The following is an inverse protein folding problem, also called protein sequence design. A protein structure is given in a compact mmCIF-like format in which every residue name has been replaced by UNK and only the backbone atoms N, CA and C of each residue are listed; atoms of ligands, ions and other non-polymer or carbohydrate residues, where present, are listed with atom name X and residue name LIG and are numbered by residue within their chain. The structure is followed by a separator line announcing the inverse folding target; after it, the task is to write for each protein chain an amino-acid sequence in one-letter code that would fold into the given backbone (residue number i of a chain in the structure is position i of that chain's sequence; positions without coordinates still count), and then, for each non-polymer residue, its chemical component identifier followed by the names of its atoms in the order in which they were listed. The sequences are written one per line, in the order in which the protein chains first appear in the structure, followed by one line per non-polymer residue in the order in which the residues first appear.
data_IF_027262415961
#
_entry.id   IF_027262415961
#
_cell.length_a   1.000
_cell.length_b   1.000
_cell.length_c   1.000
_cell.angle_alpha   90.00
_cell.angle_beta   90.00
_cell.angle_gamma   90.00
#
_symmetry.space_group_name_H-M   'P 1'
#
loop_
_entity.id
_entity.type
_entity.pdbx_description
1 polymer ?
#
# COMPACT_ATOMS: atom_id res chain seq x y z
N UNK A 1 10.62 0.84 29.23
CA UNK A 1 9.83 -0.35 28.06
C UNK A 1 11.06 -0.84 27.08
N UNK A 2 11.73 -2.08 27.42
CA UNK A 2 13.29 -2.29 26.10
C UNK A 2 12.61 -2.31 24.66
N UNK A 3 13.67 -0.71 24.36
CA UNK A 3 13.45 -0.46 22.61
C UNK A 3 13.23 -1.40 21.40
N UNK A 4 14.39 -2.22 22.17
CA UNK A 4 15.21 -3.50 21.21
C UNK A 4 13.91 -4.73 21.09
N UNK A 5 13.18 -4.92 19.76
CA UNK A 5 12.24 -6.00 19.74
C UNK A 5 10.96 -5.68 19.74
N UNK A 6 10.59 -4.12 20.38
CA UNK A 6 9.48 -3.89 20.56
C UNK A 6 8.19 -3.34 19.20
N UNK A 7 7.44 -4.20 19.09
CA UNK A 7 6.32 -3.70 18.02
C UNK A 7 6.01 -1.90 17.81
N UNK A 8 5.54 -2.03 19.08
CA UNK A 8 4.90 -0.76 19.87
C UNK A 8 5.62 0.49 19.35
N UNK A 9 7.02 0.22 20.26
CA UNK A 9 8.05 1.24 19.62
C UNK A 9 8.04 1.24 18.38
N UNK A 10 8.23 0.78 17.47
CA UNK A 10 8.72 0.95 15.91
C UNK A 10 7.31 1.51 15.06
N UNK A 11 6.03 0.86 15.69
CA UNK A 11 4.71 1.37 15.63
C UNK A 11 4.53 2.69 15.41
N UNK A 12 4.69 3.51 16.55
CA UNK A 12 4.69 4.73 17.27
C UNK A 12 6.02 5.76 16.74
N UNK A 13 6.91 5.11 16.46
CA UNK A 13 7.94 5.87 16.13
C UNK A 13 7.67 5.87 14.60
N UNK A 14 7.07 5.07 13.58
CA UNK A 14 6.96 5.34 11.92
C UNK A 14 5.98 6.05 11.95
N UNK A 15 4.75 6.42 12.89
CA UNK A 15 3.30 7.41 12.44
C UNK A 15 4.05 8.59 11.67
N UNK A 16 5.20 9.53 12.35
CA UNK A 16 5.49 10.77 11.74
C UNK A 16 5.82 10.56 10.15
N UNK A 17 6.28 9.71 9.78
CA UNK A 17 6.29 9.45 8.25
C UNK A 17 5.18 9.74 7.62
N UNK A 18 4.29 8.96 7.90
CA UNK A 18 2.53 9.03 7.21
C UNK A 18 2.36 10.51 6.87
N UNK A 19 2.99 11.55 8.09
CA UNK A 19 2.47 12.96 7.87
C UNK A 19 3.45 13.98 7.39
N UNK A 20 4.90 13.01 7.10
CA UNK A 20 6.07 13.59 5.99
C UNK A 20 5.66 13.51 4.62
N UNK A 21 4.67 12.26 4.37
CA UNK A 21 4.27 11.61 2.93
C UNK A 21 3.17 12.60 2.87
N UNK A 22 2.23 12.70 3.93
CA UNK A 22 0.87 13.62 3.22
C UNK A 22 1.14 15.38 3.07
N UNK A 23 2.02 15.47 3.91
CA UNK A 23 2.63 16.84 3.64
C UNK A 23 3.24 17.33 2.73
N UNK A 24 4.28 16.17 1.81
CA UNK A 24 5.48 15.97 0.90
C UNK A 24 4.34 17.16 -0.50
N UNK A 25 4.94 17.77 -1.25
CA UNK A 25 4.70 18.39 -2.18
C UNK A 25 5.45 18.24 -3.72
N UNK A 26 5.18 18.34 -4.88
CA UNK A 26 5.76 18.15 -5.92
C UNK A 26 4.98 17.81 -7.36
N UNK A 27 5.69 16.75 -8.10
CA UNK A 27 5.02 16.10 -8.88
C UNK A 27 4.69 14.51 -8.62
N UNK A 28 4.64 13.68 -9.77
CA UNK A 28 4.20 12.14 -9.24
C UNK A 28 5.77 11.63 -8.62
N UNK A 29 6.93 12.09 -9.56
CA UNK A 29 7.90 11.05 -9.36
C UNK A 29 8.65 11.55 -8.18
N UNK A 30 8.71 12.96 -7.66
CA UNK A 30 8.66 13.46 -6.08
C UNK A 30 7.65 12.92 -5.09
N UNK A 31 6.62 12.29 -5.51
CA UNK A 31 5.67 11.64 -4.38
C UNK A 31 6.31 10.19 -4.46
N UNK A 32 6.80 9.50 -5.69
CA UNK A 32 7.42 8.31 -5.43
C UNK A 32 8.74 8.15 -4.51
N UNK A 33 9.41 9.34 -4.95
CA UNK A 33 10.92 9.25 -3.92
C UNK A 33 10.09 9.46 -2.67
N UNK A 34 9.44 10.65 -1.99
CA UNK A 34 8.96 10.47 -0.93
C UNK A 34 8.09 9.84 -0.43
N UNK A 35 7.61 8.26 -0.89
CA UNK A 35 7.12 7.00 -0.43
C UNK A 35 8.26 6.80 -0.27
N UNK A 36 8.80 6.19 -1.24
CA UNK A 36 10.23 5.14 -0.97
C UNK A 36 10.97 5.75 0.16
N UNK A 37 11.03 6.91 0.84
CA UNK A 37 12.28 7.57 1.44
C UNK A 37 11.16 7.20 2.55
N UNK A 38 10.00 7.37 3.22
CA UNK A 38 9.27 7.77 4.04
C UNK A 38 8.37 6.06 4.42
N UNK A 39 8.40 5.82 3.52
CA UNK A 39 7.07 4.44 3.66
C UNK A 39 8.41 2.91 3.54
N UNK A 40 9.19 3.44 3.09
CA UNK A 40 9.94 1.92 2.67
C UNK A 40 11.42 2.45 3.53
N UNK A 41 12.30 2.93 2.91
CA UNK A 41 13.66 3.21 3.38
C UNK A 41 14.17 3.30 4.91
N UNK A 42 13.08 4.46 5.05
CA UNK A 42 13.55 5.18 6.87
C UNK A 42 12.98 4.01 7.57
N UNK A 43 11.61 3.49 7.98
CA UNK A 43 10.96 2.81 8.22
C UNK A 43 11.98 1.34 8.58
N UNK A 44 12.49 0.89 7.11
CA UNK A 44 13.22 -0.10 7.17
C UNK A 44 14.49 -0.11 8.55
N UNK A 45 15.01 0.88 7.51
CA UNK A 45 16.26 1.55 8.85
C UNK A 45 15.82 1.66 10.35
N UNK A 46 15.04 2.09 10.86
CA UNK A 46 14.68 1.95 12.01
C UNK A 46 14.14 1.09 12.75
N UNK A 47 13.25 0.10 11.74
CA UNK A 47 12.91 -1.21 12.31
C UNK A 47 14.57 -2.25 12.28
N UNK A 48 15.53 -2.07 11.34
CA UNK A 48 17.09 -2.47 12.14
C UNK A 48 17.42 -2.02 12.82
N UNK A 49 17.91 -1.07 13.21
CA UNK A 49 18.13 -0.01 14.22
C UNK A 49 17.51 -0.19 15.17
N UNK A 50 16.18 -1.13 15.48
CA UNK A 50 15.41 -1.19 16.85
C UNK A 50 15.36 -3.19 16.77
N UNK A 51 15.99 -3.73 16.21
CA UNK A 51 16.75 -5.31 16.01
C UNK A 51 15.54 -6.13 15.26
N UNK A 52 14.58 -5.26 14.98
CA UNK A 52 14.04 -7.04 13.50
C UNK A 52 15.11 -7.20 12.47
N UNK A 53 14.34 -8.01 11.93
CA UNK A 53 15.13 -8.65 11.08
C UNK A 53 14.03 -8.85 9.59
N UNK A 54 14.67 -8.89 8.38
CA UNK A 54 13.69 -8.69 7.33
C UNK A 54 12.50 -9.65 7.24
N UNK A 55 13.27 -10.49 7.63
CA UNK A 55 11.54 -11.80 7.75
C UNK A 55 10.44 -11.62 8.62
N UNK A 56 11.02 -10.81 9.75
CA UNK A 56 10.06 -10.32 11.00
C UNK A 56 9.06 -9.26 10.28
N UNK A 57 9.37 -8.33 9.04
CA UNK A 57 8.93 -7.22 8.49
C UNK A 57 7.92 -7.81 7.42
N UNK A 58 8.11 -9.10 6.76
CA UNK A 58 7.31 -9.38 5.60
C UNK A 58 8.29 -9.40 4.41
N UNK A 59 9.55 -8.35 4.21
CA UNK A 59 10.20 -7.86 3.41
C UNK A 59 11.33 -9.26 2.72
N UNK A 60 10.26 -10.53 2.04
CA UNK A 60 10.70 -11.05 1.75
C UNK A 60 9.89 -11.96 0.53
N UNK A 61 10.22 -12.37 -0.74
CA UNK A 61 9.40 -13.56 -1.18
C UNK A 61 8.55 -14.50 -0.29
N UNK A 62 7.60 -14.53 -0.15
CA UNK A 62 6.66 -15.15 0.57
C UNK A 62 6.41 -16.92 0.12
N UNK A 63 5.29 -17.15 0.40
CA UNK A 63 4.59 -19.11 0.15
C UNK A 63 3.88 -18.15 -1.42
N UNK A 64 4.91 -18.70 -1.86
CA UNK A 64 4.20 -18.56 -3.77
C UNK A 64 2.79 -18.65 -4.13
N UNK A 65 2.28 -20.06 -3.43
CA UNK A 65 0.83 -20.96 -3.30
C UNK A 65 0.12 -19.61 -3.10
N UNK A 66 0.47 -18.77 -2.03
CA UNK A 66 -0.38 -17.87 -2.23
C UNK A 66 -0.88 -16.97 -2.96
N UNK A 67 0.44 -15.97 -3.75
CA UNK A 67 0.11 -15.56 -4.69
C UNK A 67 -1.94 -16.08 -5.84
N UNK A 68 -1.77 -17.09 -5.44
CA UNK A 68 -3.13 -17.07 -6.58
C UNK A 68 -4.12 -16.53 -5.97
N UNK A 69 -4.01 -16.48 -4.88
CA UNK A 69 -5.31 -15.53 -3.92
C UNK A 69 -5.39 -14.29 -4.01
N UNK A 70 -4.12 -13.18 -4.33
CA UNK A 70 -4.30 -12.20 -5.02
C UNK A 70 -4.12 -12.46 -6.44
N UNK A 71 -3.92 -13.08 -7.29
CA UNK A 71 -4.74 -13.06 -8.73
C UNK A 71 -6.44 -13.49 -8.64
N UNK A 72 -6.93 -14.01 -7.89
CA UNK A 72 -8.47 -14.30 -7.68
C UNK A 72 -8.99 -13.19 -7.49
N UNK A 73 -8.43 -12.42 -6.40
CA UNK A 73 -8.77 -10.85 -5.66
C UNK A 73 -8.81 -9.98 -7.01
N UNK A 74 -7.85 -9.78 -7.78
CA UNK A 74 -7.40 -8.84 -8.85
C UNK A 74 -8.69 -9.16 -10.30
N UNK A 75 -9.18 -10.82 -10.12
CA UNK A 75 -9.81 -11.11 -10.82
C UNK A 75 -11.89 -10.26 -10.41
N UNK A 76 -11.71 -10.54 -9.18
CA UNK A 76 -12.90 -10.28 -8.59
C UNK A 76 -12.64 -8.57 -8.30
N UNK A 77 -11.77 -8.49 -8.74
CA UNK A 77 -12.14 -6.48 -8.59
C UNK A 77 -12.46 -6.29 -9.79
N UNK A 78 -12.45 -6.59 -10.97
CA UNK A 78 -12.58 -6.25 -12.31
C UNK A 78 -14.34 -5.50 -12.13
N UNK A 79 -15.15 -6.43 -11.97
CA UNK A 79 -16.28 -5.81 -12.46
C UNK A 79 -16.61 -4.26 -11.43
N UNK A 80 -15.99 -4.05 -9.92
CA UNK A 80 -15.87 -3.02 -9.26
C UNK A 80 -14.73 -2.35 -9.80
N UNK A 81 -13.82 -2.54 -10.47
CA UNK A 81 -13.57 -1.21 -11.09
C UNK A 81 -14.02 -1.04 -12.49
N UNK A 82 -14.62 -1.38 -13.36
CA UNK A 82 -15.39 -0.98 -14.41
C UNK A 82 -16.84 -0.20 -14.26
N UNK A 83 -17.49 -0.84 -12.90
CA UNK A 83 -18.52 -0.10 -12.16
C UNK A 83 -18.34 1.02 -11.61
N UNK A 84 -16.71 1.38 -10.87
CA UNK A 84 -16.00 2.51 -10.54
C UNK A 84 -15.49 3.51 -11.57
N UNK A 85 -15.31 3.00 -12.70
CA UNK A 85 -14.75 3.87 -13.83
C UNK A 85 -16.09 4.55 -14.98
N UNK A 86 -17.76 3.63 -14.33
CA UNK A 86 -18.37 4.73 -14.76
C UNK A 86 -18.71 5.79 -13.64
N UNK A 87 -18.37 6.33 -12.48
CA UNK A 87 -18.67 7.06 -11.56
C UNK A 87 -18.24 8.34 -12.37
N UNK A 88 -18.53 9.73 -12.05
CA UNK A 88 -18.02 10.49 -12.58
C UNK A 88 -16.98 11.61 -11.53
N UNK A 89 -16.70 11.07 -10.19
CA UNK A 89 -16.05 11.09 -9.03
C UNK A 89 -14.40 10.91 -9.44
N UNK A 90 -14.81 9.54 -9.87
CA UNK A 90 -13.61 8.50 -9.76
C UNK A 90 -13.42 8.96 -11.50
N UNK A 91 -13.66 9.45 -12.19
CA UNK A 91 -13.02 9.61 -13.69
C UNK A 91 -12.58 10.96 -13.73
N UNK A 92 -12.72 11.84 -13.00
CA UNK A 92 -12.47 13.36 -12.32
C UNK A 92 -11.32 12.91 -11.95
N UNK A 93 -10.59 12.34 -10.76
CA UNK A 93 -10.06 11.92 -10.27
C UNK A 93 -8.69 11.04 -10.68
N UNK A 94 -9.56 9.84 -11.27
CA UNK A 94 -8.15 9.13 -11.99
C UNK A 94 -7.76 9.45 -13.48
N UNK A 95 -6.50 9.10 -14.32
CA UNK A 95 -5.26 9.15 -13.71
C UNK A 95 -5.20 10.07 -12.55
N UNK A 96 -4.63 9.82 -11.93
CA UNK A 96 -3.74 10.87 -10.76
C UNK A 96 -2.95 12.10 -11.34
N UNK A 97 -2.66 11.76 -13.13
CA UNK A 97 -1.50 12.55 -13.32
C UNK A 97 -1.93 12.26 -14.70
N UNK A 98 -1.49 13.44 -15.62
CA UNK A 98 -1.47 13.80 -17.09
C UNK A 98 -0.80 12.58 -17.93
N UNK A 99 -0.82 12.52 -18.99
CA UNK A 99 0.44 11.96 -19.77
C UNK A 99 0.21 12.06 -21.48
N UNK A 100 1.37 12.50 -22.08
CA UNK A 100 1.56 13.12 -23.10
C UNK A 100 1.44 11.70 -24.43
N UNK A 101 1.33 10.55 -23.74
CA UNK A 101 0.79 9.23 -25.20
C UNK A 101 1.61 7.90 -24.12
N UNK A 102 1.42 6.90 -24.84
CA UNK A 102 1.71 5.86 -24.20
C UNK A 102 3.45 5.55 -23.33
N UNK A 103 3.92 6.17 -24.12
CA UNK A 103 5.70 5.89 -23.12
C UNK A 103 5.29 6.90 -21.88
N UNK A 104 4.65 7.45 -21.83
CA UNK A 104 4.64 8.86 -20.76
C UNK A 104 3.91 7.71 -19.82
N UNK A 105 2.56 7.89 -19.97
CA UNK A 105 1.62 6.57 -19.08
C UNK A 105 2.39 5.69 -18.95
N UNK A 106 2.91 4.55 -19.31
CA UNK A 106 3.93 3.91 -18.63
C UNK A 106 5.11 3.70 -17.37
N UNK A 107 5.74 5.34 -18.43
CA UNK A 107 6.48 5.71 -17.38
C UNK A 107 6.06 6.24 -15.61
N UNK A 108 5.02 6.83 -15.29
CA UNK A 108 4.18 7.51 -14.62
C UNK A 108 3.31 6.37 -13.77
N UNK A 109 2.49 5.01 -14.42
CA UNK A 109 2.27 3.88 -14.35
C UNK A 109 3.91 3.36 -13.36
N UNK A 110 4.83 3.21 -13.79
CA UNK A 110 5.88 2.81 -12.85
C UNK A 110 6.27 2.94 -11.36
N UNK A 111 6.40 4.73 -11.68
CA UNK A 111 6.12 5.63 -10.51
C UNK A 111 4.82 5.49 -9.62
N UNK A 112 3.75 5.24 -10.19
CA UNK A 112 2.35 4.52 -9.37
C UNK A 112 3.04 3.26 -8.29
N UNK A 113 3.49 2.33 -9.18
CA UNK A 113 4.32 0.93 -8.76
C UNK A 113 4.50 1.64 -7.48
N UNK A 114 6.23 1.95 -7.62
CA UNK A 114 7.02 2.64 -6.39
C UNK A 114 6.29 2.99 -5.37
N UNK A 115 5.34 3.86 -5.78
CA UNK A 115 4.23 4.28 -4.58
C UNK A 115 3.65 3.45 -3.99
N UNK A 116 3.14 2.33 -4.69
CA UNK A 116 2.10 1.27 -3.99
C UNK A 116 3.11 0.43 -3.14
N UNK A 117 4.17 -0.40 -3.78
CA UNK A 117 5.28 -0.91 -3.30
C UNK A 117 5.71 0.01 -1.88
N UNK A 118 5.36 1.15 -1.82
CA UNK A 118 6.18 1.73 -0.77
C UNK A 118 5.36 1.65 0.19
N UNK A 119 3.42 1.68 0.07
CA UNK A 119 2.69 1.68 0.61
C UNK A 119 2.40 0.30 1.32
N UNK A 120 2.95 -0.52 0.57
CA UNK A 120 2.20 -2.03 1.19
C UNK A 120 3.38 -2.74 1.88
N UNK A 121 4.88 -2.34 1.58
CA UNK A 121 5.80 -2.36 2.35
C UNK A 121 5.59 -1.85 3.92
N UNK A 122 5.01 -0.65 3.71
CA UNK A 122 4.93 0.05 5.32
C UNK A 122 4.19 -0.38 5.69
N UNK A 123 2.75 -0.25 5.36
CA UNK A 123 1.43 -0.75 6.39
C UNK A 123 1.14 -2.15 6.50
N UNK A 124 1.29 -3.36 5.37
CA UNK A 124 1.28 -4.41 5.32
C UNK A 124 2.62 -5.19 6.15
N UNK A 125 3.76 -4.73 5.45
CA UNK A 125 5.31 -5.49 5.68
C UNK A 125 5.54 -4.46 7.22
N UNK A 126 6.03 -3.49 7.45
CA UNK A 126 6.81 -3.22 7.94
C UNK A 126 6.27 -2.39 9.74
N UNK A 127 4.81 -2.32 9.70
CA UNK A 127 3.98 -2.16 10.55
C UNK A 127 2.99 -3.10 10.94
N UNK A 128 2.49 -4.26 9.96
CA UNK A 128 1.52 -5.36 9.94
C UNK A 128 2.29 -6.51 10.85
N UNK A 129 3.51 -6.97 10.32
CA UNK A 129 4.23 -8.46 10.62
C UNK A 129 4.38 -8.21 12.26
N UNK A 130 4.95 -7.59 12.74
CA UNK A 130 6.00 -7.36 14.19
C UNK A 130 4.25 -6.99 15.10
N UNK A 131 3.34 -6.77 14.95
CA UNK A 131 2.70 -6.34 15.30
C UNK A 131 1.70 -7.54 15.72
N UNK A 132 1.33 -8.24 14.44
CA UNK A 132 0.37 -9.26 14.18
C UNK A 132 1.01 -10.59 15.07
N UNK A 133 1.74 -10.50 15.25
CA UNK A 133 2.89 -11.79 16.03
C UNK A 133 2.52 -11.12 17.28
N UNK A 134 2.30 -10.04 18.01
CA UNK A 134 1.57 -9.74 19.31
C UNK A 134 -0.06 -10.64 19.58
N UNK A 135 -0.92 -9.85 18.47
CA UNK A 135 -2.14 -10.08 18.30
C UNK A 135 -2.41 -9.77 16.76
N UNK A 136 -3.30 -10.51 16.11
CA UNK A 136 -3.08 -10.20 14.64
C UNK A 136 -4.61 -9.45 14.38
N UNK A 137 -5.46 -9.47 14.95
CA UNK A 137 -6.43 -7.96 14.53
C UNK A 137 -6.16 -7.13 15.05
N UNK A 138 -5.25 -7.04 16.55
CA UNK A 138 -4.54 -5.61 16.64
C UNK A 138 -3.89 -5.04 15.85
N UNK A 139 -2.86 -5.88 15.13
CA UNK A 139 -1.97 -5.83 14.00
C UNK A 139 -2.39 -5.08 12.59
N UNK A 140 -3.39 -5.79 12.25
CA UNK A 140 -4.21 -5.31 11.09
C UNK A 140 -4.98 -3.74 11.62
N UNK A 141 -5.98 -4.16 12.69
CA UNK A 141 -6.88 -2.72 12.87
C UNK A 141 -5.84 -1.44 13.24
N UNK A 142 -4.38 -1.83 13.83
CA UNK A 142 -3.73 -0.59 13.86
C UNK A 142 -3.07 -0.41 12.91
N UNK A 143 -2.45 -0.88 12.04
CA UNK A 143 -2.55 -0.32 10.57
C UNK A 143 -3.24 0.38 9.69
N UNK A 144 -4.39 -0.85 9.88
CA UNK A 144 -5.16 -0.23 8.42
C UNK A 144 -6.10 1.05 8.60
N UNK A 145 -6.08 1.43 10.13
CA UNK A 145 -7.31 2.79 10.34
C UNK A 145 -6.06 4.01 9.91
N UNK A 146 -4.74 4.07 10.09
CA UNK A 146 -4.09 4.87 9.28
C UNK A 146 -4.03 4.92 7.90
N UNK A 147 -4.20 3.71 7.64
CA UNK A 147 -3.87 3.14 5.80
C UNK A 147 -5.29 3.55 5.24
N UNK A 148 -6.24 3.98 5.80
CA UNK A 148 -7.48 3.83 5.48
C UNK A 148 -7.92 5.83 5.90
N UNK A 149 -7.44 6.34 6.48
CA UNK A 149 -7.06 7.58 6.61
C UNK A 149 -6.03 8.43 5.78
N UNK A 150 -5.14 7.30 4.92
CA UNK A 150 -4.27 8.45 4.14
C UNK A 150 -5.10 8.71 3.22
N UNK A 151 -6.25 7.88 3.00
CA UNK A 151 -7.22 8.30 1.67
C UNK A 151 -8.28 9.48 1.49
N UNK A 152 -8.12 10.23 2.90
CA UNK A 152 -8.88 11.67 3.40
C UNK A 152 -8.38 11.93 1.65
N UNK A 153 -9.41 12.98 0.93
CA UNK A 153 -9.40 13.77 -0.13
C UNK A 153 -9.61 13.38 -1.50
N UNK A 154 -9.78 11.83 -1.55
CA UNK A 154 -9.99 11.22 -2.68
C UNK A 154 -11.32 11.23 -2.79
N UNK A 155 -12.10 10.53 -3.63
CA UNK A 155 -13.18 10.27 -4.02
C UNK A 155 -13.82 9.38 -3.04
N UNK A 156 -15.13 9.90 -2.41
CA UNK A 156 -15.37 9.63 -0.90
C UNK A 156 -15.39 7.82 -0.69
N UNK A 157 -16.02 7.13 -1.67
CA UNK A 157 -16.24 5.61 -1.67
C UNK A 157 -14.05 4.81 -1.15
N UNK A 158 -13.28 5.73 -1.35
CA UNK A 158 -12.19 5.36 -1.45
C UNK A 158 -11.58 4.99 0.36
N UNK A 159 -12.31 5.50 1.42
CA UNK A 159 -12.51 5.42 2.29
C UNK A 159 -12.11 4.17 2.76
N UNK A 160 -13.71 3.76 3.33
CA UNK A 160 -14.71 2.69 3.31
C UNK A 160 -14.15 1.62 2.30
N UNK A 161 -13.80 1.83 0.87
CA UNK A 161 -13.57 0.73 0.31
C UNK A 161 -12.25 0.61 0.78
N UNK A 162 -10.70 1.57 0.90
CA UNK A 162 -9.87 1.53 1.35
C UNK A 162 -9.41 -0.09 2.54
N UNK A 163 -10.17 0.85 3.22
CA UNK A 163 -10.29 0.20 4.94
C UNK A 163 -10.76 -1.44 4.43
N UNK A 164 -11.84 -2.01 3.93
CA UNK A 164 -12.04 -3.04 3.30
C UNK A 164 -11.04 -3.81 3.13
N UNK A 165 -10.49 -3.54 1.84
CA UNK A 165 -9.35 -3.88 1.33
C UNK A 165 -8.17 -4.38 1.71
N UNK A 166 -7.70 -3.38 2.65
CA UNK A 166 -6.65 -3.64 4.11
C UNK A 166 -6.56 -4.42 4.76
N UNK A 167 -7.53 -4.89 5.42
CA UNK A 167 -7.92 -5.83 6.06
C UNK A 167 -7.61 -7.12 5.02
N UNK A 168 -8.29 -7.57 3.75
CA UNK A 168 -8.17 -8.42 3.02
C UNK A 168 -6.74 -8.83 2.72
N UNK A 169 -6.27 -7.38 2.08
CA UNK A 169 -4.49 -7.84 1.94
C UNK A 169 -3.94 -8.00 3.40
N UNK A 170 -4.32 -7.61 4.42
CA UNK A 170 -2.89 -7.77 5.26
C UNK A 170 -3.74 -9.34 5.78
N UNK A 171 -4.68 -10.27 5.86
CA UNK A 171 -4.87 -11.17 5.62
C UNK A 171 -4.17 -12.41 4.97
N UNK A 172 -3.92 -11.82 3.33
CA UNK A 172 -3.30 -12.00 2.28
C UNK A 172 -2.17 -12.43 2.56
N UNK A 173 -1.15 -11.09 3.15
CA UNK A 173 0.12 -10.97 3.38
C UNK A 173 0.47 -11.94 4.70
N UNK A 174 -0.16 -11.89 5.43
CA UNK A 174 0.44 -12.78 6.90
C UNK A 174 0.18 -14.25 6.48
N UNK A 175 -0.92 -14.61 5.52
CA UNK A 175 -0.58 -16.02 5.09
C UNK A 175 0.23 -15.78 4.40
N UNK A 176 0.65 -15.61 3.60
CA UNK A 176 1.94 -15.54 2.35
C UNK A 176 3.00 -15.59 3.25
N UNK A 177 3.26 -14.66 4.36
CA UNK A 177 4.46 -14.21 4.95
C UNK A 177 5.37 -13.13 4.30
N UNK A 178 4.54 -11.99 3.52
CA UNK A 178 5.13 -11.41 2.75
C UNK A 178 4.01 -10.61 2.22
N UNK A 179 4.72 -8.91 2.07
CA UNK A 179 3.61 -7.63 1.39
C UNK A 179 3.29 -7.66 -0.24
N UNK A 180 4.18 -8.60 -0.64
CA UNK A 180 4.65 -8.85 -1.93
C UNK A 180 3.19 -8.97 -2.71
N UNK A 181 2.35 -9.98 -1.97
CA UNK A 181 0.99 -10.40 -3.12
C UNK A 181 0.11 -9.17 -3.17
N UNK A 182 -0.14 -8.18 -1.98
CA UNK A 182 -1.02 -7.42 -1.90
C UNK A 182 -0.09 -6.19 -2.93
N UNK A 183 0.49 -5.90 -2.74
CA UNK A 183 1.94 -5.15 -3.79
C UNK A 183 1.32 -5.24 -5.02
N UNK A 184 1.35 -6.19 -5.53
CA UNK A 184 1.53 -6.95 -6.91
C UNK A 184 -0.27 -6.43 -7.00
N UNK A 185 -1.30 -6.80 -6.37
CA UNK A 185 -2.73 -7.13 -6.53
C UNK A 185 -3.05 -4.99 -6.76
N UNK A 186 -2.37 -4.52 -5.47
CA UNK A 186 -2.77 -2.94 -5.66
C UNK A 186 -2.27 -2.23 -6.70
N UNK A 187 -0.61 -2.21 -7.23
CA UNK A 187 -0.32 -2.08 -8.32
C UNK A 187 -0.95 -2.47 -9.56
N UNK A 188 -0.76 -3.57 -9.97
CA UNK A 188 -1.99 -4.21 -10.94
C UNK A 188 -3.79 -3.61 -10.83
N UNK A 189 -3.89 -3.57 -9.67
CA UNK A 189 -5.40 -3.14 -9.82
C UNK A 189 -5.15 -1.29 -9.96
N UNK A 190 -4.57 -0.99 -9.71
CA UNK A 190 -4.41 0.88 -10.03
C UNK A 190 -3.90 0.77 -11.47
N UNK A 191 -3.57 0.01 -12.04
CA UNK A 191 -3.30 0.73 -13.81
C UNK A 191 -4.12 -0.02 -14.76
N UNK A 192 -5.22 -0.91 -13.57
CA UNK A 192 -6.09 -1.33 -14.71
C UNK A 192 -7.58 -0.29 -14.48
N UNK A 193 -7.66 0.09 -13.56
CA UNK A 193 -8.30 1.42 -13.04
C UNK A 193 -8.05 2.56 -13.68
N UNK A 194 -6.78 3.19 -13.98
CA UNK A 194 -6.10 4.06 -14.50
C UNK A 194 -6.65 3.86 -15.95
N UNK A 195 -5.89 2.65 -16.64
CA UNK A 195 -6.77 2.23 -18.04
C UNK A 195 -8.23 2.23 -18.51
N UNK A 196 -9.04 1.81 -17.39
CA UNK A 196 -10.45 1.84 -17.61
C UNK A 196 -10.93 3.45 -17.57
N UNK A 197 -10.58 3.98 -16.79
CA UNK A 197 -10.76 5.68 -16.73
C UNK A 197 -10.36 6.88 -17.75
N UNK A 198 -9.21 5.95 -18.78
CA UNK A 198 -8.98 6.67 -19.75
C UNK A 198 -9.68 6.32 -21.25
N UNK A 199 -10.12 4.84 -21.01
CA UNK A 199 -11.06 3.70 -22.20
C UNK A 199 -12.45 4.08 -22.44
N UNK A 200 -12.89 3.72 -20.99
CA UNK A 200 -14.45 3.93 -21.16
C UNK A 200 -15.00 5.63 -20.57
#
# INVERSE_FOLDING_TARGET
MRLKNNPYALYLLSLPFILAVRYSGGDLFSWAVYNTLFYFALPLVLAYALGFERGELGVRVGALKEYRWALLLFIASLPLSIYGATLPEMKAYYPIFDFSGPLDFLLKELAVGAIMFAHEAFYRGILLFPLARRNEWLGILAQDVPYALVHIGKPGIEVPYSFVAGIVFAKLDLRAGSFLPSFLLHWLGAVLFDVLCVLL
#
